data_IF_254879326302
#
_entry.id   IF_254879326302
#
_cell.length_a   1.000
_cell.length_b   1.000
_cell.length_c   1.000
_cell.angle_alpha   90.00
_cell.angle_beta   90.00
_cell.angle_gamma   90.00
#
_symmetry.space_group_name_H-M   'P 1'
#
loop_
_entity.id
_entity.type
_entity.pdbx_description
1 polymer ?
#
# COMPACT_ATOMS: atom_id res chain seq x y z
N UNK A 1 19.56 -7.31 22.94
CA UNK A 1 18.90 -8.93 22.48
C UNK A 1 18.26 -9.40 22.38
N UNK A 2 17.59 -8.72 21.08
CA UNK A 2 16.40 -9.60 21.02
C UNK A 2 16.36 -11.38 20.33
N UNK A 3 15.59 -12.31 21.15
CA UNK A 3 15.49 -13.67 21.03
C UNK A 3 14.91 -14.00 19.35
N UNK A 4 15.94 -14.39 18.81
CA UNK A 4 15.92 -14.93 17.08
C UNK A 4 14.63 -15.34 17.32
N UNK A 5 13.33 -15.48 17.59
CA UNK A 5 12.37 -15.74 17.19
C UNK A 5 12.41 -17.14 15.90
N UNK A 6 12.02 -18.14 16.04
CA UNK A 6 12.51 -19.14 14.91
C UNK A 6 11.30 -18.23 13.45
N UNK A 7 12.06 -18.11 12.31
CA UNK A 7 11.11 -17.20 11.15
C UNK A 7 10.42 -18.22 10.43
N UNK A 8 9.45 -18.08 10.40
CA UNK A 8 8.52 -19.23 9.82
C UNK A 8 7.94 -18.63 8.78
N UNK A 9 8.83 -19.19 7.53
CA UNK A 9 8.16 -18.33 6.35
C UNK A 9 7.15 -18.95 5.42
N UNK A 10 6.35 -19.97 5.98
CA UNK A 10 5.12 -19.97 5.73
C UNK A 10 4.06 -19.31 6.01
N UNK A 11 4.02 -18.77 7.34
CA UNK A 11 3.02 -18.00 7.97
C UNK A 11 3.56 -16.50 7.60
N UNK A 12 4.75 -15.98 7.26
CA UNK A 12 5.05 -14.71 6.92
C UNK A 12 4.04 -14.33 5.14
N UNK A 13 4.03 -15.65 4.62
CA UNK A 13 3.48 -15.93 3.37
C UNK A 13 1.41 -15.51 3.63
N UNK A 14 1.28 -16.61 4.44
CA UNK A 14 0.21 -16.16 5.03
C UNK A 14 -0.30 -14.91 5.32
N UNK A 15 0.20 -14.35 5.90
CA UNK A 15 0.01 -13.08 6.69
C UNK A 15 0.11 -12.10 5.17
N UNK A 16 1.13 -11.95 4.15
CA UNK A 16 0.86 -11.44 3.37
C UNK A 16 -0.18 -11.56 2.58
N UNK A 17 -0.46 -12.58 2.01
CA UNK A 17 -1.84 -12.69 1.13
C UNK A 17 -2.84 -12.21 2.01
N UNK A 18 -3.34 -12.34 3.06
CA UNK A 18 -4.17 -11.75 3.67
C UNK A 18 -3.99 -10.49 4.21
N UNK A 19 -2.77 -9.93 4.07
CA UNK A 19 -2.88 -8.44 3.78
C UNK A 19 -3.10 -8.04 2.68
N UNK A 20 -2.45 -8.65 1.22
CA UNK A 20 -3.04 -8.35 -0.07
C UNK A 20 -5.06 -8.67 -0.20
N UNK A 21 -5.37 -9.20 0.38
CA UNK A 21 -6.60 -9.63 0.27
C UNK A 21 -7.43 -8.15 1.46
N UNK A 22 -7.69 -7.72 2.37
CA UNK A 22 -7.50 -6.81 2.90
C UNK A 22 -7.46 -5.32 2.48
N UNK A 23 -6.71 -4.88 2.07
CA UNK A 23 -6.06 -4.05 1.01
C UNK A 23 -7.22 -4.08 -0.54
N UNK A 24 -7.37 -4.84 -1.25
CA UNK A 24 -8.08 -5.01 -2.00
C UNK A 24 -9.45 -5.22 -2.05
N UNK A 25 -9.86 -5.51 -0.78
CA UNK A 25 -11.41 -5.52 0.27
C UNK A 25 -11.38 -4.11 0.57
N UNK A 26 -10.87 -3.51 0.96
CA UNK A 26 -10.04 -1.74 1.40
C UNK A 26 -10.98 -1.17 0.43
N UNK A 27 -10.27 -1.60 -0.78
CA UNK A 27 -10.31 -0.62 -2.49
C UNK A 27 -11.86 -0.67 -2.99
N UNK A 28 -12.59 -2.26 -3.00
CA UNK A 28 -13.90 -2.54 -3.18
C UNK A 28 -14.50 -1.93 -1.83
N UNK A 29 -14.53 -1.85 -0.95
CA UNK A 29 -15.41 -0.65 0.18
C UNK A 29 -15.52 0.52 -0.36
N UNK A 30 -14.34 1.16 -0.45
CA UNK A 30 -14.37 2.42 -1.26
C UNK A 30 -14.75 3.14 -1.95
N UNK A 31 -14.78 2.12 -3.62
CA UNK A 31 -15.55 2.10 -4.27
C UNK A 31 -17.03 2.52 -4.03
N UNK A 32 -17.61 1.23 -3.36
CA UNK A 32 -18.93 1.26 -2.63
C UNK A 32 -19.22 2.34 -2.32
N UNK A 33 -18.15 2.79 -1.10
CA UNK A 33 -18.90 3.44 -0.06
C UNK A 33 -18.95 5.27 -0.65
N UNK A 34 -17.95 5.30 -2.28
CA UNK A 34 -17.84 6.27 -2.96
C UNK A 34 -19.03 7.01 -3.28
N UNK A 35 -20.57 5.85 -3.62
CA UNK A 35 -21.18 6.57 -3.87
C UNK A 35 -22.57 7.19 -2.72
N UNK A 36 -22.37 6.58 -1.64
CA UNK A 36 -22.99 7.70 -0.53
C UNK A 36 -22.30 8.57 0.30
N UNK A 37 -21.10 8.40 -0.11
CA UNK A 37 -20.20 9.23 1.26
C UNK A 37 -19.26 10.26 0.24
N UNK A 38 -18.48 11.33 1.07
CA UNK A 38 -17.45 12.07 0.70
C UNK A 38 -16.72 11.52 0.28
N UNK A 39 -15.51 11.44 -0.25
CA UNK A 39 -14.03 10.53 -0.19
C UNK A 39 -13.57 10.92 0.74
N UNK A 40 -13.70 12.26 1.04
CA UNK A 40 -12.85 13.51 2.33
C UNK A 40 -12.87 12.83 3.74
N UNK A 41 -14.53 12.71 4.15
CA UNK A 41 -14.63 12.10 5.23
C UNK A 41 -14.60 10.65 5.10
N UNK A 42 -14.33 9.85 4.20
CA UNK A 42 -13.92 7.85 4.37
C UNK A 42 -12.41 7.99 4.73
N UNK A 43 -11.63 9.10 3.85
CA UNK A 43 -10.23 9.29 3.96
C UNK A 43 -10.25 9.70 5.78
N UNK A 44 -10.74 10.63 6.20
CA UNK A 44 -10.75 11.23 7.96
C UNK A 44 -11.14 10.05 8.76
N UNK A 45 -12.36 8.89 8.30
CA UNK A 45 -12.50 8.28 9.61
C UNK A 45 -11.74 7.08 9.12
N UNK A 46 -11.01 6.78 8.14
CA UNK A 46 -9.80 5.60 7.77
C UNK A 46 -8.90 6.51 8.54
N UNK A 47 -8.33 7.03 8.76
CA UNK A 47 -7.42 7.62 9.40
C UNK A 47 -7.45 7.88 11.22
N UNK A 48 -8.81 8.31 11.58
CA UNK A 48 -8.83 8.40 12.69
C UNK A 48 -8.68 7.24 13.33
N UNK A 49 -9.52 6.19 12.84
CA UNK A 49 -9.92 4.86 13.15
C UNK A 49 -8.48 4.02 13.30
N UNK A 50 -7.25 4.21 12.63
CA UNK A 50 -5.91 4.27 12.53
C UNK A 50 -5.71 4.55 13.80
N UNK A 51 -5.26 5.88 14.37
CA UNK A 51 -4.91 6.65 15.16
C UNK A 51 -5.73 6.15 16.54
N UNK A 52 -6.71 6.14 16.75
CA UNK A 52 -7.55 5.60 17.55
C UNK A 52 -7.07 4.20 17.81
N UNK A 53 -6.92 3.12 16.89
CA UNK A 53 -7.18 1.73 17.90
C UNK A 53 -5.56 1.92 17.88
N UNK A 54 -4.57 2.34 17.57
CA UNK A 54 -3.19 2.61 17.38
C UNK A 54 -3.04 2.66 18.63
N UNK A 55 -3.65 3.82 19.05
CA UNK A 55 -2.99 4.79 20.23
C UNK A 55 -3.47 4.18 21.67
N UNK A 56 -5.13 3.32 21.46
CA UNK A 56 -5.56 2.43 22.59
C UNK A 56 -4.45 1.75 22.90
N UNK A 57 -3.65 0.77 21.75
CA UNK A 57 -3.11 -0.27 21.66
C UNK A 57 -1.44 0.02 22.59
N UNK A 58 -1.32 0.91 22.08
CA UNK A 58 0.18 2.07 22.65
C UNK A 58 -0.38 2.14 24.13
N UNK A 59 -1.57 2.73 24.43
CA UNK A 59 -1.84 3.39 25.86
C UNK A 59 -1.90 1.83 26.99
N UNK A 60 -2.54 1.35 26.47
CA UNK A 60 -2.03 0.04 26.71
C UNK A 60 -1.40 -1.16 27.60
N UNK A 61 0.01 -0.80 26.59
CA UNK A 61 1.12 -1.53 26.71
C UNK A 61 2.05 -0.68 27.19
N UNK A 62 2.69 -1.73 28.37
CA UNK A 62 3.70 -0.77 29.17
C UNK A 62 4.93 -0.53 28.74
N UNK A 63 5.24 -1.06 27.00
CA UNK A 63 6.51 -1.43 26.68
C UNK A 63 6.50 -0.45 25.88
N UNK A 64 5.68 -0.10 24.80
CA UNK A 64 5.79 1.16 23.83
C UNK A 64 5.16 2.63 24.25
N UNK A 65 5.55 3.62 23.36
CA UNK A 65 5.76 4.24 23.59
C UNK A 65 5.13 5.42 22.19
N UNK A 66 4.18 6.47 22.79
CA UNK A 66 3.59 7.62 21.70
C UNK A 66 4.84 8.56 20.95
N UNK A 67 6.09 8.44 21.51
CA UNK A 67 7.44 9.43 21.15
C UNK A 67 7.88 8.87 19.88
N UNK A 68 8.00 9.51 19.17
CA UNK A 68 8.65 9.05 17.81
C UNK A 68 10.08 9.91 18.06
N UNK A 69 11.54 9.41 17.65
CA UNK A 69 12.43 9.80 17.55
C UNK A 69 12.45 10.59 16.92
N UNK A 70 12.42 10.52 15.42
CA UNK A 70 11.95 11.61 14.80
C UNK A 70 11.06 12.11 14.22
N UNK A 71 9.70 12.85 15.04
CA UNK A 71 8.86 13.46 14.54
C UNK A 71 8.15 13.82 13.10
N UNK A 72 9.43 15.00 12.57
CA UNK A 72 9.08 15.99 11.25
C UNK A 72 9.43 14.52 10.49
N UNK A 73 9.75 13.48 10.49
CA UNK A 73 10.07 12.47 9.27
C UNK A 73 8.54 11.58 9.43
N UNK A 74 8.55 10.88 10.82
CA UNK A 74 7.32 10.64 10.77
C UNK A 74 5.78 11.63 9.84
N UNK A 75 6.31 12.45 10.23
CA UNK A 75 4.79 13.73 9.79
C UNK A 75 4.72 13.67 8.28
N UNK A 76 6.18 13.62 7.44
CA UNK A 76 6.40 13.67 5.64
C UNK A 76 5.82 12.18 5.64
N UNK A 77 6.26 11.10 6.48
CA UNK A 77 6.10 10.25 5.85
C UNK A 77 4.40 9.66 5.93
N UNK A 78 4.08 10.15 6.98
CA UNK A 78 2.36 10.24 7.10
C UNK A 78 1.49 11.01 6.01
N UNK A 79 2.13 12.16 5.35
CA UNK A 79 1.41 12.53 4.76
C UNK A 79 1.44 12.20 3.27
N UNK A 80 2.67 11.81 3.03
CA UNK A 80 2.93 10.68 1.68
C UNK A 80 2.19 9.64 1.78
N UNK A 81 1.84 9.13 2.96
CA UNK A 81 0.73 8.35 2.82
C UNK A 81 -0.50 8.70 2.77
N UNK A 82 -0.85 9.49 3.39
CA UNK A 82 -2.20 10.20 3.08
C UNK A 82 -2.24 10.64 1.52
N UNK A 83 -1.15 11.42 0.90
CA UNK A 83 -1.17 11.58 -0.52
C UNK A 83 -1.74 10.20 -1.42
N UNK A 84 -1.22 8.84 -0.95
CA UNK A 84 -1.52 7.95 -2.04
C UNK A 84 -3.07 7.98 -1.85
N UNK A 85 -3.44 8.15 -0.11
CA UNK A 85 -5.08 7.65 -0.01
C UNK A 85 -5.81 8.35 -0.85
N UNK A 86 -5.57 9.21 -0.92
CA UNK A 86 -6.29 10.33 -1.32
C UNK A 86 -6.27 10.46 -3.21
N UNK A 87 -5.02 9.59 -3.59
CA UNK A 87 -4.94 9.82 -5.16
C UNK A 87 -6.26 8.52 -4.91
N UNK A 88 -6.09 7.27 -3.88
CA UNK A 88 -7.16 5.74 -4.51
C UNK A 88 -8.33 6.36 -4.22
N UNK A 89 -8.40 6.87 -3.04
CA UNK A 89 -9.86 7.84 -3.05
C UNK A 89 -10.64 8.31 -4.31
N UNK A 90 -9.82 9.15 -4.91
CA UNK A 90 -10.53 10.09 -6.11
C UNK A 90 -10.62 8.69 -6.88
N UNK A 91 -9.52 8.45 -7.11
CA UNK A 91 -9.41 7.11 -8.55
C UNK A 91 -10.95 6.34 -8.22
N UNK A 92 -10.77 5.87 -7.45
CA UNK A 92 -11.98 4.58 -7.54
C UNK A 92 -13.28 5.17 -7.95
N UNK A 93 -13.71 6.61 -7.73
CA UNK A 93 -14.70 7.09 -8.04
C UNK A 93 -14.82 6.97 -9.68
N UNK A 94 -13.93 6.95 -10.25
CA UNK A 94 -13.50 6.88 -12.12
C UNK A 94 -13.44 5.77 -13.15
N UNK A 95 -12.48 4.51 -11.80
CA UNK A 95 -12.18 3.48 -12.93
C UNK A 95 -12.41 2.09 -11.88
N UNK A 96 -12.37 0.61 -12.27
CA UNK A 96 -12.33 -0.35 -11.74
C UNK A 96 -11.53 -0.36 -10.90
N UNK A 97 -11.60 -1.28 -9.69
CA UNK A 97 -10.54 -1.95 -8.48
C UNK A 97 -9.59 -2.43 -9.29
N UNK A 98 -9.82 -3.07 -10.07
CA UNK A 98 -8.69 -3.93 -11.17
C UNK A 98 -8.10 -3.11 -11.56
N UNK A 99 -8.43 -2.94 -12.26
CA UNK A 99 -7.71 -1.41 -13.15
C UNK A 99 -6.47 -0.37 -12.06
N UNK A 100 -7.59 0.20 -11.22
CA UNK A 100 -6.73 0.63 -9.82
C UNK A 100 -5.52 0.18 -9.57
N UNK A 101 -5.82 -1.56 -9.07
CA UNK A 101 -4.92 -2.01 -8.16
C UNK A 101 -3.13 -2.52 -9.14
N UNK A 102 -4.05 -2.50 -10.38
CA UNK A 102 -3.03 -3.06 -11.39
C UNK A 102 -1.84 -1.87 -11.76
N UNK A 103 -2.19 -0.66 -11.87
CA UNK A 103 -1.65 0.94 -12.13
C UNK A 103 -1.19 0.85 -10.73
N UNK A 104 -1.53 0.71 -9.38
CA UNK A 104 -0.78 0.82 -8.32
C UNK A 104 -0.01 -0.11 -7.86
N UNK A 105 -0.12 -1.43 -8.44
CA UNK A 105 1.45 -2.41 -8.62
C UNK A 105 2.26 -2.07 -9.23
N UNK A 106 2.67 -0.58 -10.01
CA UNK A 106 3.71 -0.11 -10.38
C UNK A 106 4.60 0.82 -8.82
N UNK A 107 4.41 0.24 -7.83
CA UNK A 107 4.71 1.09 -6.48
C UNK A 107 6.26 0.17 -6.56
N UNK A 108 5.99 -1.28 -6.68
CA UNK A 108 7.59 -2.13 -5.99
C UNK A 108 8.81 -1.62 -7.61
N UNK A 109 8.12 -1.57 -8.18
CA UNK A 109 8.86 -0.87 -9.69
C UNK A 109 9.97 0.39 -9.53
N UNK A 110 8.97 1.79 -9.41
CA UNK A 110 9.23 3.04 -8.57
C UNK A 110 9.78 2.94 -6.99
N UNK A 111 9.72 2.21 -6.30
CA UNK A 111 10.33 2.01 -5.25
C UNK A 111 11.96 1.49 -5.61
N UNK A 112 12.14 0.09 -7.03
CA UNK A 112 13.50 0.23 -7.35
C UNK A 112 14.00 1.39 -7.99
N UNK A 113 13.41 2.13 -8.76
CA UNK A 113 13.58 3.24 -9.48
C UNK A 113 14.38 4.48 -8.66
N UNK A 114 13.39 4.63 -7.09
CA UNK A 114 13.81 5.76 -6.66
C UNK A 114 14.87 5.29 -5.50
N UNK A 115 15.48 3.64 -5.22
CA UNK A 115 15.77 3.29 -4.54
C UNK A 115 17.27 3.43 -5.78
N UNK A 116 17.56 3.44 -6.59
CA UNK A 116 18.67 3.36 -7.60
C UNK A 116 19.16 4.71 -7.40
N UNK A 117 17.90 5.20 -7.77
CA UNK A 117 18.40 7.67 -8.19
C UNK A 117 19.08 7.52 -7.01
N UNK A 118 18.47 6.95 -5.68
CA UNK A 118 18.97 8.32 -4.20
C UNK A 118 20.12 7.09 -3.55
N UNK A 119 20.11 6.24 -3.54
CA UNK A 119 21.63 4.99 -3.25
C UNK A 119 22.59 5.03 -4.32
N UNK A 120 22.14 5.28 -5.86
CA UNK A 120 23.23 5.02 -6.88
C UNK A 120 23.25 3.80 -7.27
N UNK A 121 22.49 2.54 -6.60
CA UNK A 121 22.63 0.99 -7.03
C UNK A 121 22.78 1.00 -8.28
N UNK A 122 23.65 0.32 -9.37
CA UNK A 122 23.80 -0.20 -10.73
C UNK A 122 22.29 -1.28 -11.25
N UNK A 123 21.79 -0.65 -11.50
CA UNK A 123 20.40 -1.16 -12.03
C UNK A 123 20.98 -2.37 -13.62
N UNK A 124 20.50 -3.22 -13.47
CA UNK A 124 20.95 -4.01 -14.64
C UNK A 124 20.03 -3.65 -15.66
N UNK A 125 20.78 -4.18 -16.86
CA UNK A 125 19.99 -3.89 -18.23
C UNK A 125 18.23 -4.43 -18.60
N UNK A 126 18.57 -6.13 -17.92
CA UNK A 126 17.81 -6.77 -17.93
C UNK A 126 16.21 -6.39 -16.78
N UNK A 127 16.59 -5.75 -15.66
CA UNK A 127 15.75 -5.03 -14.84
C UNK A 127 15.50 -3.44 -15.22
N UNK A 128 15.88 -3.22 -16.12
CA UNK A 128 15.39 -1.86 -17.18
C UNK A 128 14.06 -2.55 -18.17
N UNK A 129 14.65 -3.58 -18.66
CA UNK A 129 13.63 -4.12 -19.38
C UNK A 129 12.35 -4.95 -18.73
N UNK A 130 12.25 -5.28 -17.20
CA UNK A 130 11.19 -5.43 -16.63
C UNK A 130 10.75 -4.25 -16.43
N UNK A 131 11.01 -3.56 -15.88
CA UNK A 131 10.51 -2.02 -15.57
C UNK A 131 9.69 -1.53 -16.69
N UNK A 132 10.04 -1.49 -18.02
CA UNK A 132 9.52 -1.05 -19.52
C UNK A 132 8.54 -2.09 -19.48
N UNK A 133 9.10 -2.87 -19.45
CA UNK A 133 7.65 -4.03 -19.65
C UNK A 133 6.05 -3.81 -18.54
N UNK A 134 6.57 -3.40 -17.26
CA UNK A 134 5.81 -3.13 -16.35
C UNK A 134 4.70 -2.01 -16.32
N UNK A 135 5.92 -0.96 -17.44
CA UNK A 135 4.49 0.01 -17.74
C UNK A 135 4.32 0.52 -18.77
N UNK A 136 4.35 -0.46 -19.97
CA UNK A 136 3.75 -1.20 -21.37
C UNK A 136 2.23 -1.80 -20.31
N UNK A 137 2.59 -2.93 -19.89
CA UNK A 137 1.22 -3.49 -18.84
C UNK A 137 0.33 -2.28 -18.20
N UNK A 138 0.91 -1.49 -17.84
CA UNK A 138 0.04 -0.30 -17.18
C UNK A 138 -0.87 0.68 -18.30
N UNK A 139 0.01 0.95 -19.75
CA UNK A 139 -0.71 1.12 -20.99
C UNK A 139 -1.36 0.69 -21.29
N UNK A 140 -1.20 -0.54 -21.35
CA UNK A 140 -2.26 -1.44 -21.80
C UNK A 140 -3.61 -1.45 -20.76
N UNK A 141 -3.66 -1.38 -19.35
CA UNK A 141 -4.42 -1.42 -18.65
C UNK A 141 -5.41 0.02 -18.71
N UNK A 142 -4.60 1.42 -18.73
CA UNK A 142 -5.23 2.94 -18.91
C UNK A 142 -5.81 2.76 -20.28
N UNK A 143 -5.41 2.45 -21.31
CA UNK A 143 -5.39 2.63 -22.83
C UNK A 143 -5.90 3.62 -23.46
N UNK A 144 -4.77 5.30 -23.34
CA UNK A 144 -4.57 6.40 -23.43
C UNK A 144 -4.97 6.83 -24.67
N UNK A 145 -6.26 7.83 -24.77
CA UNK A 145 -7.34 7.66 -26.02
C UNK A 145 -8.67 6.92 -26.36
N UNK A 146 -9.12 6.15 -25.39
CA UNK A 146 -10.10 5.06 -25.63
C UNK A 146 -11.14 5.78 -24.91
N UNK A 147 -10.87 6.35 -23.96
CA UNK A 147 -11.69 7.61 -23.16
C UNK A 147 -12.53 6.82 -21.98
N UNK A 148 -12.07 5.55 -21.55
CA UNK A 148 -12.38 4.61 -20.37
C UNK A 148 -11.74 5.00 -19.31
N UNK A 149 -10.33 5.16 -19.36
CA UNK A 149 -10.02 5.83 -17.87
C UNK A 149 -9.68 7.05 -17.96
N UNK A 150 -9.34 7.53 -18.92
CA UNK A 150 -8.80 9.38 -19.49
C UNK A 150 -7.69 9.40 -17.93
N UNK A 151 -7.80 10.72 -17.68
CA UNK A 151 -7.12 12.38 -16.81
C UNK A 151 -6.72 11.12 -15.23
N UNK A 152 -8.10 9.94 -14.99
CA UNK A 152 -8.18 9.63 -13.70
C UNK A 152 -7.33 8.86 -13.67
N UNK A 153 -6.52 8.08 -14.75
CA UNK A 153 -4.88 6.73 -14.34
C UNK A 153 -4.00 8.06 -13.89
N UNK A 154 -3.92 9.35 -13.62
CA UNK A 154 -2.58 9.93 -13.28
C UNK A 154 -2.39 9.68 -11.58
N UNK A 155 -4.01 9.89 -11.32
CA UNK A 155 -4.58 9.55 -9.69
C UNK A 155 -3.60 7.93 -9.18
N UNK A 156 -4.07 7.17 -9.80
CA UNK A 156 -3.31 6.03 -8.96
C UNK A 156 -1.37 5.71 -9.40
N UNK A 157 -1.24 6.31 -10.85
CA UNK A 157 0.09 6.64 -10.90
C UNK A 157 0.59 7.93 -9.62
N UNK A 158 0.23 8.83 -9.58
CA UNK A 158 0.44 10.24 -8.46
C UNK A 158 0.72 9.10 -6.99
N UNK A 159 -0.42 8.34 -6.88
CA UNK A 159 -0.44 7.29 -5.43
C UNK A 159 0.26 6.45 -5.53
N UNK A 160 0.84 5.87 -6.69
CA UNK A 160 2.33 4.64 -6.58
C UNK A 160 3.71 5.22 -6.31
N UNK A 161 3.69 6.38 -6.56
CA UNK A 161 4.63 7.44 -6.46
C UNK A 161 4.79 7.60 -5.09
N UNK A 162 3.98 8.43 -4.62
CA UNK A 162 3.22 8.95 -3.12
C UNK A 162 3.96 8.14 -2.05
N UNK A 163 3.53 6.63 -2.62
CA UNK A 163 3.64 5.11 -1.67
C UNK A 163 4.65 4.45 -1.69
N UNK A 164 5.92 4.80 -2.92
CA UNK A 164 7.07 4.70 -3.28
C UNK A 164 8.02 5.19 -2.10
N UNK A 165 7.49 6.41 -2.37
CA UNK A 165 8.41 7.36 -1.30
C UNK A 165 8.01 7.12 0.40
N UNK A 166 7.18 6.98 0.19
CA UNK A 166 6.36 6.67 1.52
C UNK A 166 7.43 5.24 2.10
N UNK A 167 8.02 4.15 1.39
CA UNK A 167 8.06 3.18 1.29
C UNK A 167 9.43 3.18 1.94
N UNK A 168 10.35 4.08 0.72
CA UNK A 168 11.73 4.61 0.84
C UNK A 168 11.71 5.05 2.30
N UNK A 169 11.18 5.91 2.95
CA UNK A 169 11.25 6.95 4.15
C UNK A 169 10.89 6.14 5.07
N UNK A 170 10.39 5.02 5.07
CA UNK A 170 10.29 3.84 6.10
C UNK A 170 10.75 3.09 6.47
N UNK A 171 11.71 2.61 5.11
CA UNK A 171 12.95 1.66 5.02
C UNK A 171 13.84 2.28 5.98
N UNK A 172 14.02 3.90 5.55
CA UNK A 172 15.41 4.48 6.12
C UNK A 172 14.98 4.81 7.67
N UNK A 173 14.08 4.80 8.49
CA UNK A 173 13.58 5.04 9.40
C UNK A 173 12.95 3.96 10.14
N UNK A 174 13.57 2.65 9.83
CA UNK A 174 13.27 1.20 10.26
C UNK A 174 14.05 1.08 11.58
N UNK A 175 13.92 0.65 12.36
CA UNK A 175 14.67 0.34 13.59
C UNK A 175 14.65 1.17 14.91
N UNK A 176 14.61 2.61 14.22
CA UNK A 176 14.56 4.00 14.89
C UNK A 176 13.42 4.24 15.99
N UNK A 177 12.01 3.48 15.74
CA UNK A 177 10.55 3.14 16.54
C UNK A 177 10.05 1.96 16.13
N UNK A 178 9.41 1.55 17.52
CA UNK A 178 8.34 0.39 17.49
C UNK A 178 7.43 0.83 15.54
N UNK A 179 7.07 -0.19 15.39
CA UNK A 179 6.91 -0.35 14.23
C UNK A 179 4.98 0.04 14.49
N UNK A 180 4.24 -0.56 15.51
CA UNK A 180 2.90 0.11 16.27
C UNK A 180 3.35 1.68 16.30
N UNK A 181 4.29 2.00 17.50
CA UNK A 181 4.27 4.24 17.45
C UNK A 181 3.86 4.88 15.91
N UNK A 182 5.22 4.43 14.77
CA UNK A 182 5.40 4.45 13.35
C UNK A 182 3.74 4.22 12.78
N UNK A 183 3.40 3.60 13.15
CA UNK A 183 1.77 3.37 12.62
C UNK A 183 0.90 4.20 13.31
N UNK A 184 0.52 4.20 14.72
CA UNK A 184 0.08 5.46 14.94
C UNK A 184 0.71 6.58 14.60
N UNK A 185 2.01 7.61 14.31
CA UNK A 185 2.22 8.67 13.79
C UNK A 185 0.93 8.94 12.34
N UNK A 186 1.55 7.35 11.96
CA UNK A 186 1.17 7.76 10.32
C UNK A 186 -0.91 8.10 10.58
N UNK A 187 -1.37 7.45 11.60
CA UNK A 187 -3.15 7.89 11.84
C UNK A 187 -3.28 9.27 12.26
N UNK A 188 -2.52 9.57 12.94
CA UNK A 188 -2.24 10.71 13.44
C UNK A 188 -2.13 12.37 12.81
N UNK A 189 -0.72 11.52 12.05
CA UNK A 189 -1.02 12.67 10.72
C UNK A 189 -2.08 12.97 9.56
N UNK A 190 -2.13 11.72 9.34
CA UNK A 190 -3.53 11.73 8.00
C UNK A 190 -4.78 12.57 8.39
N UNK A 191 -4.98 12.30 10.27
CA UNK A 191 -6.03 12.53 10.45
C UNK A 191 -5.63 14.54 10.64
N UNK A 192 -4.89 14.59 11.35
CA UNK A 192 -4.60 16.22 11.53
C UNK A 192 -4.73 16.98 10.03
N UNK A 193 -4.16 16.89 9.35
CA UNK A 193 -3.77 17.17 8.11
C UNK A 193 -5.27 17.04 7.10
N UNK A 194 -6.16 15.89 7.30
CA UNK A 194 -7.05 15.90 6.23
C UNK A 194 -8.26 16.42 7.40
N UNK A 195 -8.56 16.60 8.45
CA UNK A 195 -9.50 16.82 8.85
C UNK A 195 -9.94 18.38 8.66
N UNK A 196 -9.01 19.15 8.84
CA UNK A 196 -9.36 20.32 8.30
C UNK A 196 -9.94 20.89 6.80
N UNK A 197 -9.34 19.91 6.13
CA UNK A 197 -9.62 19.90 4.71
C UNK A 197 -11.46 19.61 4.10
N UNK A 198 -11.72 18.25 4.90
CA UNK A 198 -13.06 17.72 5.24
C UNK A 198 -13.87 19.14 5.93
N UNK A 199 -13.78 19.44 7.21
CA UNK A 199 -14.76 20.63 7.70
C UNK A 199 -14.19 22.14 6.89
N UNK A 200 -13.65 22.29 6.03
CA UNK A 200 -13.57 23.51 4.78
C UNK A 200 -14.91 23.30 3.80
N UNK A 201 -14.24 22.19 3.05
CA UNK A 201 -15.03 21.60 1.87
C UNK A 201 -16.55 20.78 2.16
N UNK A 202 -16.60 20.13 3.78
CA UNK A 202 -18.10 19.57 3.50
C UNK A 202 -18.56 20.79 4.57
N UNK A 203 -19.13 22.03 4.64
CA UNK A 203 -19.69 22.54 5.57
C UNK A 203 -21.10 21.82 6.62
N UNK A 204 -21.23 21.59 5.80
CA UNK A 204 -22.92 20.71 5.87
C UNK A 204 -22.77 19.31 6.89
N UNK A 205 -21.42 18.64 7.42
CA UNK A 205 -21.27 17.93 7.33
C UNK A 205 -21.90 16.72 8.63
N UNK A 206 -22.50 17.78 10.01
CA UNK A 206 -23.32 16.78 10.50
C UNK A 206 -24.42 16.62 9.88
N UNK A 207 -25.36 17.39 9.50
CA UNK A 207 -26.25 16.65 8.01
C UNK A 207 -25.44 15.52 7.15
N UNK A 208 -24.70 15.61 6.59
CA UNK A 208 -24.01 14.46 5.80
C UNK A 208 -24.00 13.04 7.11
N UNK A 209 -23.67 13.22 8.26
CA UNK A 209 -22.88 12.48 9.16
C UNK A 209 -24.54 11.86 9.81
N UNK A 210 -25.53 12.57 9.85
CA UNK A 210 -27.16 12.03 10.28
C UNK A 210 -27.56 11.58 9.19
N UNK A 211 -27.29 11.39 8.04
CA UNK A 211 -28.16 10.78 6.87
C UNK A 211 -27.24 9.49 6.82
N UNK A 212 -26.29 8.86 7.28
CA UNK A 212 -25.25 7.85 6.90
C UNK A 212 -26.28 6.54 7.96
N UNK A 213 -27.11 5.76 7.28
CA UNK A 213 -27.80 4.49 7.90
C UNK A 213 -26.73 3.60 8.70
N UNK A 214 -27.06 2.74 9.43
CA UNK A 214 -25.89 2.09 10.42
C UNK A 214 -24.82 0.94 9.11
N UNK A 215 -25.67 0.54 7.91
CA UNK A 215 -25.02 -0.34 7.36
C UNK A 215 -23.82 0.54 6.42
N UNK A 216 -24.17 2.13 6.05
CA UNK A 216 -23.25 2.77 5.37
C UNK A 216 -21.98 2.97 6.48
N UNK A 217 -22.30 3.74 7.80
CA UNK A 217 -21.41 3.56 8.82
C UNK A 217 -20.89 2.18 9.28
N UNK A 218 -21.18 1.42 8.74
CA UNK A 218 -20.41 -0.35 8.83
C UNK A 218 -19.36 -0.23 7.92
N UNK A 219 -19.60 0.42 6.49
CA UNK A 219 -18.71 0.42 5.71
C UNK A 219 -17.76 1.05 5.69
N UNK A 220 -18.34 2.34 6.52
CA UNK A 220 -17.33 3.09 6.20
C UNK A 220 -15.85 3.33 7.99
N UNK A 221 -16.06 2.15 8.66
CA UNK A 221 -15.54 1.50 9.66
C UNK A 221 -14.97 0.24 9.24
N UNK A 222 -15.60 -0.39 8.34
CA UNK A 222 -14.64 -1.46 7.23
C UNK A 222 -13.46 -1.07 6.70
N UNK A 223 -13.72 0.51 6.21
CA UNK A 223 -12.56 0.81 5.39
C UNK A 223 -11.28 1.05 6.57
N UNK A 224 -11.46 1.64 7.50
CA UNK A 224 -10.76 1.97 8.66
C UNK A 224 -9.95 0.60 9.01
N UNK A 225 -10.91 -0.82 9.32
CA UNK A 225 -10.37 -1.62 9.82
C UNK A 225 -9.22 -2.34 9.10
N UNK A 226 -9.88 -2.61 7.72
CA UNK A 226 -9.63 -3.31 6.78
C UNK A 226 -7.79 -2.76 6.25
N UNK A 227 -7.68 -1.20 6.38
CA UNK A 227 -6.46 -0.77 5.67
C UNK A 227 -5.82 -0.59 7.27
N UNK A 228 -6.13 -0.56 8.62
CA UNK A 228 -5.13 -0.60 9.77
C UNK A 228 -4.87 -1.91 9.88
N UNK A 229 -5.65 -3.25 9.83
CA UNK A 229 -5.30 -4.31 10.02
C UNK A 229 -4.58 -4.98 8.78
N UNK A 230 -4.58 -4.84 7.78
CA UNK A 230 -3.74 -4.68 6.66
C UNK A 230 -2.17 -4.36 6.83
N UNK A 231 -2.01 -3.37 7.05
CA UNK A 231 -0.85 -2.81 7.14
C UNK A 231 -0.77 -4.01 8.27
N UNK A 232 -0.69 -3.73 9.51
CA UNK A 232 -0.37 -4.98 10.57
C UNK A 232 -0.12 -6.12 10.06
N UNK A 233 -1.05 -6.91 9.42
CA UNK A 233 -0.34 -8.20 8.98
C UNK A 233 0.79 -8.07 8.05
N UNK A 234 0.77 -7.01 7.18
CA UNK A 234 1.97 -6.84 5.87
C UNK A 234 3.56 -6.56 6.93
N UNK A 235 3.30 -6.02 8.59
CA UNK A 235 3.95 -5.49 9.46
C UNK A 235 4.98 -6.75 9.64
N UNK A 236 3.69 -7.87 10.57
CA UNK A 236 4.40 -9.54 11.15
C UNK A 236 4.29 -10.25 9.99
N UNK A 237 4.00 -9.94 8.70
CA UNK A 237 4.34 -10.82 7.38
C UNK A 237 6.51 -10.58 7.39
N UNK A 238 6.53 -9.35 7.52
CA UNK A 238 8.07 -8.63 7.59
C UNK A 238 8.70 -9.54 8.36
N UNK A 239 8.22 -9.27 9.48
CA UNK A 239 8.63 -9.94 11.24
C UNK A 239 8.77 -11.40 10.66
N UNK A 240 8.07 -12.25 9.90
CA UNK A 240 7.93 -13.70 9.58
C UNK A 240 8.99 -14.42 8.07
N UNK A 241 9.38 -13.40 7.39
CA UNK A 241 9.77 -13.77 6.09
C UNK A 241 10.97 -12.67 5.80
N UNK A 242 11.90 -13.21 5.00
CA UNK A 242 12.53 -11.92 3.99
C UNK A 242 11.49 -11.23 3.49
N UNK A 243 11.59 -9.81 3.06
CA UNK A 243 11.02 -9.01 2.03
C UNK A 243 11.49 -9.16 0.43
N UNK A 244 11.76 -10.25 0.23
CA UNK A 244 12.59 -10.64 -1.07
C UNK A 244 11.65 -11.55 -0.97
N UNK A 245 11.58 -12.56 -0.56
CA UNK A 245 10.30 -13.39 -0.55
C UNK A 245 9.09 -13.34 -0.64
N UNK A 246 8.19 -12.34 0.35
CA UNK A 246 7.43 -12.00 -0.08
C UNK A 246 6.94 -11.34 -1.16
N UNK A 247 7.60 -10.13 -1.60
CA UNK A 247 7.34 -9.36 -2.79
C UNK A 247 6.58 -9.99 -3.75
N UNK A 248 7.17 -11.21 -4.43
CA UNK A 248 6.18 -11.50 -5.63
C UNK A 248 4.84 -11.97 -5.39
N UNK A 249 4.42 -12.10 -3.82
CA UNK A 249 2.95 -12.40 -2.92
C UNK A 249 2.20 -11.14 -3.54
N UNK A 250 2.91 -9.62 -3.30
CA UNK A 250 1.99 -8.54 -3.30
C UNK A 250 1.16 -8.34 -4.57
N UNK A 251 1.63 -9.22 -5.63
CA UNK A 251 0.90 -9.27 -6.87
C UNK A 251 -0.76 -10.10 -6.96
N UNK A 252 -0.04 -10.92 -5.97
CA UNK A 252 -1.90 -11.44 -5.62
C UNK A 252 -3.21 -10.42 -5.09
N UNK A 253 -3.13 -9.19 -4.61
CA UNK A 253 -3.74 -7.94 -4.47
C UNK A 253 -4.88 -7.83 -6.06
N UNK A 254 -4.07 -7.69 -7.00
CA UNK A 254 -4.55 -7.99 -8.22
C UNK A 254 -5.77 -8.68 -8.93
N UNK A 255 -4.77 -10.44 -8.54
CA UNK A 255 -6.59 -11.13 -8.64
C UNK A 255 -7.21 -11.14 -7.66
N UNK A 256 -7.39 -11.03 -6.09
CA UNK A 256 -8.20 -10.60 -5.29
C UNK A 256 -9.17 -9.08 -5.61
N UNK A 257 -8.25 -8.37 -6.17
CA UNK A 257 -9.09 -7.11 -6.95
C UNK A 257 -10.12 -7.66 -8.06
N UNK A 258 -9.96 -8.32 -8.78
CA UNK A 258 -10.53 -8.98 -9.69
C UNK A 258 -11.99 -9.99 -9.35
N UNK A 259 -11.21 -10.63 -8.59
CA UNK A 259 -12.29 -11.79 -7.27
C UNK A 259 -13.54 -10.54 -6.77
N UNK A 260 -13.07 -9.72 -5.84
CA UNK A 260 -13.95 -9.11 -5.28
C UNK A 260 -14.51 -8.01 -5.94
N UNK A 261 -14.36 -7.41 -6.98
CA UNK A 261 -14.86 -6.31 -8.23
C UNK A 261 -16.01 -7.40 -9.02
N UNK A 262 -16.00 -8.23 -8.93
CA UNK A 262 -16.81 -9.31 -9.83
C UNK A 262 -18.01 -9.62 -8.35
N UNK A 263 -17.53 -9.83 -7.09
CA UNK A 263 -18.50 -10.65 -6.74
C UNK A 263 -19.00 -9.21 -6.32
N UNK A 264 -18.47 -7.80 -5.91
CA UNK A 264 -19.48 -6.87 -5.33
C UNK A 264 -20.41 -5.72 -6.31
N UNK A 265 -19.69 -6.00 -7.59
CA UNK A 265 -20.59 -4.86 -8.73
C UNK A 265 -20.83 -5.99 -10.11
N UNK A 266 -20.60 -7.18 -9.71
CA UNK A 266 -20.34 -7.83 -10.92
C UNK A 266 -19.47 -7.83 -12.26
N UNK A 267 -18.49 -6.82 -12.22
CA UNK A 267 -17.65 -6.39 -13.11
C UNK A 267 -16.74 -7.65 -13.55
N UNK A 268 -16.20 -7.50 -14.60
CA UNK A 268 -15.00 -8.34 -15.21
C UNK A 268 -14.32 -7.62 -15.88
N UNK A 269 -13.26 -7.43 -15.32
CA UNK A 269 -12.22 -7.20 -16.26
C UNK A 269 -11.98 -7.32 -17.97
N UNK A 270 -11.77 -6.67 -18.76
CA UNK A 270 -12.04 -6.93 -19.91
C UNK A 270 -10.97 -7.96 -20.89
N UNK A 271 -10.29 -8.62 -21.92
CA UNK A 271 -9.25 -8.99 -22.18
C UNK A 271 -8.34 -8.48 -22.13
N UNK A 272 -8.29 -7.09 -22.56
CA UNK A 272 -6.68 -5.94 -22.67
C UNK A 272 -6.64 -5.54 -21.27
N UNK A 273 -7.75 -5.44 -20.51
CA UNK A 273 -7.13 -5.50 -18.83
C UNK A 273 -6.69 -6.67 -18.25
N UNK A 274 -7.26 -7.73 -18.89
CA UNK A 274 -6.42 -8.94 -17.80
C UNK A 274 -5.10 -9.21 -18.81
N UNK A 275 -4.80 -9.03 -19.97
CA UNK A 275 -3.23 -8.94 -20.79
C UNK A 275 -2.40 -7.80 -20.16
N UNK A 276 -3.12 -6.98 -19.82
CA UNK A 276 -1.89 -5.72 -18.92
C UNK A 276 -2.04 -5.59 -17.15
N UNK A 277 -2.96 -6.62 -16.84
CA UNK A 277 -2.62 -7.13 -15.51
C UNK A 277 -1.93 -8.46 -15.54
N UNK A 278 -1.49 -9.25 -16.19
CA UNK A 278 -0.40 -10.18 -16.55
C UNK A 278 0.97 -9.88 -16.62
N UNK A 279 1.22 -9.03 -17.64
CA UNK A 279 2.27 -8.29 -18.16
C UNK A 279 2.85 -7.49 -16.96
N UNK A 280 2.12 -6.89 -16.10
CA UNK A 280 2.60 -5.50 -14.91
C UNK A 280 3.09 -7.43 -13.83
N UNK A 281 2.01 -7.82 -13.60
CA UNK A 281 2.57 -9.25 -12.65
C UNK A 281 3.73 -10.08 -13.00
N UNK A 282 3.86 -10.39 -14.10
CA UNK A 282 4.92 -11.23 -14.41
C UNK A 282 6.15 -10.30 -14.69
N UNK A 283 5.98 -9.16 -15.29
CA UNK A 283 7.34 -7.90 -14.70
C UNK A 283 7.88 -7.71 -13.64
N UNK A 284 6.81 -7.32 -12.86
CA UNK A 284 6.94 -6.95 -11.51
C UNK A 284 7.29 -8.28 -10.36
N UNK A 285 6.98 -9.52 -10.76
CA UNK A 285 7.51 -10.63 -9.87
C UNK A 285 8.44 -11.13 -10.69
N UNK A 286 8.90 -10.95 -11.46
CA UNK A 286 10.55 -11.34 -11.93
C UNK A 286 10.98 -10.11 -11.53
N UNK A 287 10.75 -9.22 -11.37
CA UNK A 287 11.53 -8.14 -10.81
C UNK A 287 12.01 -8.51 -9.02
N UNK A 288 11.00 -9.01 -8.92
CA UNK A 288 10.70 -9.28 -7.45
C UNK A 288 12.25 -10.20 -7.30
N UNK A 289 12.13 -11.10 -8.02
CA UNK A 289 12.76 -12.30 -8.09
C UNK A 289 14.32 -12.17 -8.02
N UNK A 290 14.69 -11.37 -9.10
CA UNK A 290 15.91 -10.98 -9.48
C UNK A 290 16.32 -10.58 -8.43
N UNK A 291 15.51 -9.99 -7.30
CA UNK A 291 15.87 -8.70 -6.31
C UNK A 291 16.64 -10.24 -5.42
N UNK A 292 15.43 -10.73 -5.27
CA UNK A 292 16.16 -12.25 -4.01
C UNK A 292 17.59 -12.88 -4.49
N UNK A 293 17.84 -12.83 -5.37
CA UNK A 293 18.95 -13.80 -5.99
C UNK A 293 20.13 -12.84 -5.98
N UNK A 294 19.88 -11.49 -6.07
CA UNK A 294 21.18 -10.57 -6.15
C UNK A 294 21.50 -10.41 -4.77
N UNK A 295 20.45 -10.25 -3.67
CA UNK A 295 20.99 -10.53 -2.21
C UNK A 295 21.18 -11.84 -1.45
N UNK A 296 20.92 -12.60 -1.97
CA UNK A 296 21.56 -14.29 -2.33
C UNK A 296 23.42 -14.00 -2.07
N UNK A 297 23.34 -13.55 -3.60
CA UNK A 297 25.07 -13.78 -3.80
C UNK A 297 25.44 -13.07 -3.19
N UNK A 298 25.37 -11.64 -2.76
CA UNK A 298 25.73 -10.59 -1.90
C UNK A 298 26.61 -11.17 -0.51
N UNK A 299 25.38 -12.04 0.03
CA UNK A 299 25.57 -12.79 1.38
C UNK A 299 26.90 -14.02 1.08
N UNK A 300 26.68 -14.98 0.29
CA UNK A 300 27.18 -16.12 -0.12
C UNK A 300 28.97 -15.42 -0.17
N UNK A 301 28.92 -14.49 -1.50
CA UNK A 301 30.31 -13.65 -1.47
C UNK A 301 31.27 -12.92 -0.30
N UNK A 302 30.41 -12.36 0.60
CA UNK A 302 30.72 -11.96 1.77
C UNK A 302 31.05 -13.35 2.99
N UNK A 303 30.48 -14.60 3.00
CA UNK A 303 30.83 -15.52 3.77
C UNK A 303 31.94 -16.02 2.69
N UNK A 304 32.09 -16.29 1.83
CA UNK A 304 33.36 -16.99 1.31
C UNK A 304 34.74 -15.69 1.26
N UNK A 305 34.82 -14.53 1.86
CA UNK A 305 35.59 -14.14 2.00
C UNK A 305 35.81 -13.49 2.83
N UNK A 306 35.55 -14.35 4.13
CA UNK A 306 35.52 -14.61 5.11
C UNK A 306 37.21 -15.63 5.75
N UNK A 307 38.04 -15.09 6.31
CA UNK A 307 39.28 -16.24 6.58
C UNK A 307 39.18 -17.72 7.15
N UNK A 308 39.09 -18.65 6.61
CA UNK A 308 38.85 -20.03 7.35
C UNK A 308 39.49 -20.10 8.79
N UNK A 309 38.51 -20.17 9.90
CA UNK A 309 39.08 -20.06 11.37
C UNK A 309 40.31 -21.05 11.61
#
# INVERSE_FOLDING_TARGET
MTAAGTAHPLLGLVLMLLATLMFAGMDTVIRHANAFAPALLLITLRYAFQAVVMGVWIASSQRLSFRAAHPRFQVVRGALLLTSSVCAFFALKFMPVPEFTAIGMLTPVLVMLLAAAVLREHVTALRWALVAGSFIGALIVIRPGSGLVGWAALLPLCGALALASFQILTRRLSGLDAPLTTHFWTGLTGTALILPVLLWAVPDLPAVLAQLSASQWGLALAIGFLGTFGHLLLIFAHGQAQASMLAPFTYAQIGWAVALSWLAFGTWPDAMAVTGMAVITLCGAANAWLNVRSAQKSVQNRLSALPPD
#
